data_IF_492903695879
#
_entry.id   IF_492903695879
#
_cell.length_a   1.000
_cell.length_b   1.000
_cell.length_c   1.000
_cell.angle_alpha   90.00
_cell.angle_beta   90.00
_cell.angle_gamma   90.00
#
_symmetry.space_group_name_H-M   'P 1'
#
loop_
_entity.id
_entity.type
_entity.pdbx_description
1 polymer ?
#
# COMPACT_ATOMS: atom_id res chain seq x y z
N UNK A 1 40.83 34.23 -34.51
CA UNK A 1 41.64 34.06 -33.64
C UNK A 1 41.71 34.80 -32.64
N UNK A 2 41.33 34.48 -31.54
CA UNK A 2 41.41 33.43 -31.04
C UNK A 2 40.61 33.28 -29.97
N UNK A 3 40.22 32.24 -29.57
CA UNK A 3 39.32 31.73 -28.41
C UNK A 3 40.35 31.72 -26.73
N UNK A 4 39.63 32.38 -25.77
CA UNK A 4 40.16 31.40 -24.15
C UNK A 4 38.87 31.04 -23.26
N UNK A 5 38.90 30.40 -23.21
CA UNK A 5 37.64 29.81 -22.95
C UNK A 5 38.08 29.97 -20.78
N UNK A 6 37.22 30.10 -20.10
CA UNK A 6 37.16 29.67 -18.46
C UNK A 6 35.97 29.44 -18.50
N UNK A 7 35.19 28.40 -17.79
CA UNK A 7 34.52 27.73 -16.88
C UNK A 7 36.13 27.47 -15.89
N UNK A 8 35.63 27.38 -14.79
CA UNK A 8 34.26 26.84 -14.33
C UNK A 8 33.67 27.53 -12.89
N UNK A 9 32.79 27.31 -12.44
CA UNK A 9 31.87 27.25 -11.23
C UNK A 9 30.66 26.63 -11.45
N UNK A 10 30.19 25.46 -10.78
CA UNK A 10 30.38 24.10 -10.15
C UNK A 10 30.00 24.86 -9.15
N UNK A 11 29.10 24.42 -8.54
CA UNK A 11 28.38 24.29 -7.11
C UNK A 11 27.57 25.22 -6.83
N UNK A 12 26.11 24.92 -6.81
CA UNK A 12 25.26 24.45 -6.17
C UNK A 12 23.67 24.07 -6.53
N UNK A 13 23.05 22.83 -6.11
CA UNK A 13 21.60 23.15 -5.61
C UNK A 13 20.99 22.64 -6.70
N UNK A 14 21.09 22.10 -7.42
CA UNK A 14 19.72 20.94 -7.61
C UNK A 14 19.97 19.67 -7.60
N UNK A 15 20.31 19.39 -6.56
CA UNK A 15 19.36 18.14 -5.41
C UNK A 15 18.06 18.65 -5.01
N UNK A 16 17.08 19.07 -6.02
CA UNK A 16 16.21 18.87 -5.62
C UNK A 16 15.85 17.62 -5.11
N UNK A 17 15.68 17.29 -3.72
CA UNK A 17 15.22 15.94 -3.08
C UNK A 17 13.97 15.40 -3.72
N UNK A 18 14.31 14.87 -4.54
CA UNK A 18 13.25 13.78 -5.18
C UNK A 18 12.72 12.86 -3.58
N UNK A 19 12.40 13.16 -2.93
CA UNK A 19 11.56 12.34 -2.08
C UNK A 19 10.58 11.75 -3.26
N UNK A 20 11.75 10.24 -3.21
CA UNK A 20 10.82 9.25 -3.85
C UNK A 20 8.99 8.96 -3.57
N UNK A 21 8.56 9.61 -3.40
CA UNK A 21 7.22 9.73 -2.52
C UNK A 21 6.22 8.24 -3.22
N UNK A 22 6.74 7.41 -2.00
CA UNK A 22 6.36 5.74 -2.18
C UNK A 22 5.33 5.52 -2.19
N UNK A 23 4.45 5.07 -3.66
CA UNK A 23 3.59 4.93 -4.10
C UNK A 23 2.86 3.41 -3.48
N UNK A 24 1.50 3.46 -3.33
CA UNK A 24 0.88 2.35 -2.73
C UNK A 24 1.24 0.97 -3.17
N UNK A 25 1.55 0.99 -4.75
CA UNK A 25 1.73 -0.43 -5.43
C UNK A 25 2.95 -0.38 -5.48
N UNK A 26 4.14 0.42 -4.92
CA UNK A 26 5.32 0.23 -4.35
C UNK A 26 5.85 -0.52 -3.11
N UNK A 27 4.73 0.32 -2.11
CA UNK A 27 4.67 -0.97 -0.90
C UNK A 27 3.89 -1.88 -1.05
N UNK A 28 3.11 -2.46 -1.64
CA UNK A 28 3.07 -4.01 -2.17
C UNK A 28 4.01 -4.50 -2.14
N UNK A 29 4.39 -3.82 -3.40
CA UNK A 29 5.51 -5.09 -3.86
C UNK A 29 6.48 -5.20 -2.74
N UNK A 30 6.83 -4.14 -2.31
CA UNK A 30 8.28 -4.31 -1.54
C UNK A 30 7.70 -4.98 0.23
N UNK A 31 6.51 -6.09 -0.04
CA UNK A 31 5.85 -6.68 1.03
C UNK A 31 5.89 -8.18 0.77
N UNK A 32 7.29 -8.65 0.40
CA UNK A 32 7.65 -9.95 0.08
C UNK A 32 6.78 -11.35 0.99
N UNK A 33 7.01 -11.02 2.16
CA UNK A 33 6.51 -12.19 2.93
C UNK A 33 4.71 -12.20 3.32
N UNK A 34 3.92 -11.14 2.42
CA UNK A 34 2.29 -10.78 2.74
C UNK A 34 1.80 -11.63 1.47
N UNK A 35 0.43 -12.04 1.43
CA UNK A 35 -0.48 -12.67 0.67
C UNK A 35 -1.26 -11.80 0.51
N UNK A 36 -0.92 -10.78 -0.83
CA UNK A 36 -2.02 -9.95 -1.37
C UNK A 36 -3.29 -10.45 -1.94
N UNK A 37 -4.43 -9.47 -2.04
CA UNK A 37 -5.80 -9.62 -2.16
C UNK A 37 -5.54 -8.21 -2.84
N UNK A 38 -6.21 -8.15 -4.10
CA UNK A 38 -6.28 -6.96 -4.78
C UNK A 38 -7.95 -6.84 -5.26
N UNK A 39 -8.09 -5.53 -5.00
CA UNK A 39 -9.73 -5.24 -5.59
C UNK A 39 -9.97 -4.16 -5.03
N UNK A 40 -11.37 -3.51 -4.86
CA UNK A 40 -11.89 -2.26 -4.39
C UNK A 40 -12.59 -2.69 -3.35
N UNK A 41 -11.89 -1.98 -2.22
CA UNK A 41 -12.55 -2.27 -0.95
C UNK A 41 -14.20 -1.12 -0.91
N UNK A 42 -15.09 -1.91 -1.02
CA UNK A 42 -16.59 -0.88 -0.71
C UNK A 42 -16.98 -0.81 0.40
N UNK A 43 -16.88 -1.48 1.49
CA UNK A 43 -16.87 -1.20 2.88
C UNK A 43 -15.73 -2.18 3.50
N UNK A 44 -15.65 -1.14 5.05
CA UNK A 44 -15.09 -1.73 6.37
C UNK A 44 -15.92 -1.25 7.78
N UNK A 45 -16.15 -2.83 8.63
CA UNK A 45 -16.84 -2.73 9.49
C UNK A 45 -16.07 -2.76 10.31
N UNK A 46 -16.18 -2.10 11.52
CA UNK A 46 -15.92 -2.63 13.34
C UNK A 46 -14.06 -2.15 13.00
N UNK A 47 -13.71 -1.29 12.22
CA UNK A 47 -12.00 -0.76 11.78
C UNK A 47 -11.49 -0.04 13.12
N UNK A 48 -10.56 -0.51 13.46
CA UNK A 48 -9.59 0.15 14.75
C UNK A 48 -8.53 -0.21 13.85
N UNK A 49 -7.36 0.89 14.23
CA UNK A 49 -5.86 0.61 13.51
C UNK A 49 -5.21 1.34 14.65
N UNK A 50 -3.89 0.50 14.36
CA UNK A 50 -2.67 1.20 15.69
C UNK A 50 -1.85 2.10 14.90
N UNK A 51 -1.40 1.67 13.69
CA UNK A 51 -0.59 2.10 12.29
C UNK A 51 -1.41 2.98 11.34
N UNK A 52 -0.98 4.35 10.80
CA UNK A 52 -1.42 4.52 9.17
C UNK A 52 0.33 5.20 8.82
N UNK A 53 0.12 4.43 7.54
CA UNK A 53 1.25 5.19 6.51
C UNK A 53 0.73 5.69 5.53
N UNK A 54 1.28 6.92 5.35
CA UNK A 54 0.69 7.68 3.84
C UNK A 54 1.52 7.44 2.84
N UNK A 55 0.72 7.70 1.46
CA UNK A 55 1.55 7.36 0.01
C UNK A 55 1.18 8.72 -0.33
N UNK A 56 2.06 8.90 -1.87
CA UNK A 56 1.89 9.71 -2.30
C UNK A 56 -0.04 9.47 -3.10
N UNK A 57 -0.14 8.24 -3.01
CA UNK A 57 -1.57 7.98 -3.87
C UNK A 57 -2.65 7.49 -2.88
N UNK A 58 -2.13 6.87 -1.78
CA UNK A 58 -3.33 6.61 -1.15
C UNK A 58 -2.46 6.48 0.47
N UNK A 59 -3.20 4.93 1.45
CA UNK A 59 -2.91 5.27 3.03
C UNK A 59 -3.03 3.61 3.27
N UNK A 60 -2.52 2.98 3.72
CA UNK A 60 -1.90 1.72 4.50
C UNK A 60 -2.12 2.18 5.72
N UNK A 61 -3.46 1.21 6.47
CA UNK A 61 -3.81 0.97 8.03
C UNK A 61 -3.99 -0.41 8.32
N UNK A 62 -2.79 -0.46 9.40
CA UNK A 62 -2.75 -1.73 10.10
C UNK A 62 -3.82 -2.29 11.02
N UNK A 63 -4.60 -3.02 10.65
CA UNK A 63 -5.27 -3.49 11.62
C UNK A 63 -5.29 -3.74 13.18
N UNK A 64 -5.90 -3.45 14.06
CA UNK A 64 -5.83 -3.80 15.15
C UNK A 64 -6.31 -4.83 16.13
N UNK A 65 -6.30 -4.90 17.52
CA UNK A 65 -6.71 -6.18 18.33
C UNK A 65 -8.04 -7.02 18.27
N UNK A 66 -9.21 -6.25 17.48
CA UNK A 66 -9.98 -6.75 17.15
C UNK A 66 -10.38 -7.86 15.91
N UNK A 67 -9.45 -7.10 14.86
CA UNK A 67 -9.83 -7.53 13.39
C UNK A 67 -10.92 -6.76 13.07
N UNK A 68 -10.81 -6.89 11.80
CA UNK A 68 -12.00 -6.08 10.79
C UNK A 68 -12.79 -6.72 9.94
N UNK A 69 -14.13 -6.45 9.46
CA UNK A 69 -14.51 -7.24 8.16
C UNK A 69 -14.65 -6.14 7.49
N UNK A 70 -14.00 -6.48 6.30
CA UNK A 70 -13.70 -5.88 4.79
C UNK A 70 -14.56 -6.50 3.63
N UNK A 71 -15.51 -5.84 3.14
CA UNK A 71 -16.56 -6.00 1.77
C UNK A 71 -15.12 -5.37 0.70
N UNK A 72 -14.86 -6.61 -0.06
CA UNK A 72 -14.13 -5.65 -1.43
C UNK A 72 -14.83 -6.77 -2.86
N UNK A 73 -14.54 -6.02 -3.66
CA UNK A 73 -15.08 -6.30 -4.94
C UNK A 73 -13.46 -6.58 -6.00
N UNK A 74 -13.72 -7.98 -6.40
CA UNK A 74 -12.91 -8.38 -7.12
C UNK A 74 -13.35 -8.57 -8.56
N UNK A 75 -12.72 -7.91 -9.46
CA UNK A 75 -12.46 -7.41 -10.84
C UNK A 75 -14.15 -7.18 -11.08
N UNK A 76 -14.68 -7.10 -11.96
CA UNK A 76 -15.38 -6.02 -12.47
C UNK A 76 -17.43 -5.95 -11.33
N UNK A 77 -17.63 -7.78 -10.99
CA UNK A 77 -18.65 -7.61 -10.42
C UNK A 77 -19.00 -8.76 -9.05
N UNK A 78 -17.73 -9.65 -8.36
CA UNK A 78 -17.58 -10.12 -7.71
C UNK A 78 -16.97 -9.73 -6.13
N UNK A 79 -18.18 -9.38 -5.69
CA UNK A 79 -18.21 -8.71 -4.43
C UNK A 79 -18.03 -10.46 -2.97
N UNK A 80 -17.10 -10.28 -1.97
CA UNK A 80 -16.42 -10.64 -1.00
C UNK A 80 -16.18 -9.85 0.04
N UNK A 81 -17.07 -10.12 1.48
CA UNK A 81 -16.79 -10.06 2.62
C UNK A 81 -15.71 -10.87 3.04
N UNK A 82 -14.73 -10.72 3.59
CA UNK A 82 -13.32 -10.82 4.64
C UNK A 82 -13.52 -10.53 6.11
N UNK A 83 -13.34 -11.54 6.91
CA UNK A 83 -13.08 -11.44 8.45
C UNK A 83 -11.81 -11.21 8.24
N UNK A 84 -10.95 -9.91 8.57
CA UNK A 84 -9.61 -9.83 8.76
C UNK A 84 -8.88 -10.14 10.28
N UNK A 85 -7.77 -10.44 10.13
CA UNK A 85 -7.02 -10.37 11.80
C UNK A 85 -6.86 -9.55 11.92
N UNK A 86 -5.93 -8.80 13.34
CA UNK A 86 -4.83 -8.03 13.58
C UNK A 86 -3.66 -8.61 12.81
N UNK A 87 -3.01 -6.89 12.40
CA UNK A 87 -1.77 -7.02 12.24
C UNK A 87 -2.01 -7.41 10.19
N UNK A 88 -3.22 -7.13 9.80
CA UNK A 88 -3.85 -7.22 8.41
C UNK A 88 -3.38 -5.89 7.83
N UNK A 89 -2.69 -5.49 6.82
CA UNK A 89 -2.63 -3.83 6.15
C UNK A 89 -3.70 -3.69 5.22
N UNK A 90 -4.43 -3.09 5.68
CA UNK A 90 -5.35 -2.52 4.47
C UNK A 90 -4.83 -1.27 3.78
N UNK A 91 -4.77 -1.37 2.58
CA UNK A 91 -4.43 -0.10 1.47
C UNK A 91 -5.21 0.20 0.77
N UNK A 92 -5.85 1.64 0.61
CA UNK A 92 -6.42 2.30 -0.05
C UNK A 92 -5.71 3.06 -1.01
N UNK A 93 -5.68 2.74 -1.98
CA UNK A 93 -4.92 3.57 -2.95
C UNK A 93 -5.80 4.50 -4.09
N UNK A 94 -5.34 5.03 -4.70
CA UNK A 94 -5.82 6.07 -6.02
C UNK A 94 -6.48 5.09 -7.15
N UNK A 95 -5.63 4.01 -7.48
CA UNK A 95 -5.98 2.92 -8.89
C UNK A 95 -6.46 1.86 -8.33
N UNK A 96 -6.18 1.11 -7.37
CA UNK A 96 -6.80 -0.45 -6.67
C UNK A 96 -6.48 -0.11 -5.14
N UNK A 97 -6.72 -1.15 -4.61
CA UNK A 97 -7.22 -1.29 -3.28
C UNK A 97 -6.14 -2.49 -2.96
N UNK A 98 -6.04 -2.71 -1.63
CA UNK A 98 -5.38 -4.34 -1.55
C UNK A 98 -5.35 -4.80 0.30
N UNK A 99 -4.95 -5.98 0.40
CA UNK A 99 -5.44 -6.51 1.59
C UNK A 99 -3.85 -7.35 1.99
N UNK A 100 -2.99 -6.77 2.37
CA UNK A 100 -2.20 -7.63 2.62
C UNK A 100 -2.30 -8.25 4.34
N UNK A 101 -1.89 -9.75 4.12
CA UNK A 101 -1.88 -10.67 5.17
C UNK A 101 -0.62 -11.13 5.23
N UNK A 102 -0.29 -11.96 6.67
CA UNK A 102 0.68 -13.16 6.61
C UNK A 102 0.22 -13.79 5.77
N UNK A 103 1.29 -14.41 4.72
CA UNK A 103 1.27 -16.05 4.20
C UNK A 103 0.79 -17.33 4.66
N UNK A 104 1.57 -16.97 5.99
CA UNK A 104 1.22 -18.15 7.09
C UNK A 104 -0.35 -17.97 7.27
N UNK A 105 -1.03 -17.10 7.43
CA UNK A 105 -2.51 -16.90 7.51
C UNK A 105 -3.08 -17.37 6.81
N UNK A 106 -2.80 -17.54 5.92
CA UNK A 106 -3.84 -18.01 4.51
C UNK A 106 -3.91 -19.33 4.02
N UNK A 107 -4.70 -20.22 4.55
CA UNK A 107 -5.09 -21.65 4.03
C UNK A 107 -6.48 -21.05 2.99
N UNK A 108 -6.18 -21.68 1.83
CA UNK A 108 -6.71 -21.94 0.29
C UNK A 108 -7.73 -22.68 0.56
N UNK A 109 -8.73 -22.05 0.50
CA UNK A 109 -10.11 -22.83 0.39
C UNK A 109 -11.17 -22.93 1.97
N UNK A 110 -10.25 -22.37 2.61
CA UNK A 110 -10.94 -22.57 4.13
C UNK A 110 -11.38 -20.68 4.43
N UNK A 111 -13.03 -20.67 4.31
CA UNK A 111 -13.31 -19.54 5.30
C UNK A 111 -12.62 -18.81 5.94
N UNK A 112 -12.03 -17.85 6.01
CA UNK A 112 -11.91 -17.25 7.85
C UNK A 112 -13.05 -17.19 8.37
N UNK A 113 -13.07 -18.00 9.96
CA UNK A 113 -14.21 -18.21 10.35
C UNK A 113 -14.09 -16.85 11.01
#
# INVERSE_FOLDING_TARGET
MTQKRLLPLLGSLLLALSSCATSSASFVKHSPEMSVIRGEILDVENLQSHEISRFSDGVALTVADQGCRVKIRLGKKNEQSYDVAPGTILVFGKGDDYILRDAADYIPGIPSR
#
